data_IF_443837244600
#
_entry.id   IF_443837244600
#
_cell.length_a   1.000
_cell.length_b   1.000
_cell.length_c   1.000
_cell.angle_alpha   90.00
_cell.angle_beta   90.00
_cell.angle_gamma   90.00
#
_symmetry.space_group_name_H-M   'P 1'
#
loop_
_entity.id
_entity.type
_entity.pdbx_description
1 polymer ?
#
# COMPACT_ATOMS: atom_id res chain seq x y z
N UNK A 1 -38.21 -47.77 1.99
CA UNK A 1 -38.45 -46.90 0.79
C UNK A 1 -37.74 -46.35 0.13
N UNK A 2 -36.27 -46.46 -1.03
CA UNK A 2 -35.55 -45.79 -1.27
C UNK A 2 -35.62 -45.02 -2.14
N UNK A 3 -35.73 -43.53 -2.55
CA UNK A 3 -35.71 -43.14 -3.68
C UNK A 3 -34.71 -42.28 -3.89
N UNK A 4 -34.22 -42.77 -5.35
CA UNK A 4 -33.16 -42.43 -6.04
C UNK A 4 -33.42 -41.13 -6.66
N UNK A 5 -32.33 -40.49 -6.90
CA UNK A 5 -32.05 -39.02 -7.58
C UNK A 5 -31.50 -39.12 -8.71
N UNK A 6 -31.75 -38.71 -9.96
CA UNK A 6 -31.42 -39.22 -11.21
C UNK A 6 -30.05 -38.18 -11.59
N UNK A 7 -29.54 -38.44 -12.55
CA UNK A 7 -28.00 -37.83 -12.78
C UNK A 7 -28.30 -36.29 -13.54
N UNK A 8 -27.06 -35.64 -13.52
CA UNK A 8 -26.93 -34.14 -13.90
C UNK A 8 -27.22 -34.28 -15.52
N UNK A 9 -27.76 -33.20 -16.03
CA UNK A 9 -27.86 -32.54 -17.26
C UNK A 9 -26.53 -31.43 -17.16
N UNK A 10 -25.54 -31.97 -18.64
CA UNK A 10 -24.77 -30.98 -18.66
C UNK A 10 -24.89 -29.45 -19.23
N UNK A 11 -24.54 -28.13 -18.79
CA UNK A 11 -24.55 -26.94 -19.29
C UNK A 11 -23.02 -26.85 -20.58
N UNK A 12 -24.14 -26.88 -21.84
CA UNK A 12 -23.51 -26.12 -22.88
C UNK A 12 -22.53 -24.96 -22.63
N UNK A 13 -21.30 -24.86 -23.08
CA UNK A 13 -20.70 -23.25 -23.14
C UNK A 13 -21.17 -22.69 -24.17
N UNK A 14 -21.76 -21.70 -23.73
CA UNK A 14 -22.38 -20.96 -24.97
C UNK A 14 -21.27 -19.85 -25.26
N UNK A 15 -20.73 -19.70 -26.21
CA UNK A 15 -19.19 -18.95 -26.63
C UNK A 15 -19.60 -17.45 -26.48
N UNK A 16 -19.43 -16.28 -25.73
CA UNK A 16 -19.82 -14.69 -26.04
C UNK A 16 -18.35 -14.29 -26.03
N UNK A 17 -18.01 -13.96 -27.60
CA UNK A 17 -16.47 -13.43 -27.49
C UNK A 17 -16.73 -11.72 -27.39
N UNK A 18 -16.33 -11.71 -26.35
CA UNK A 18 -16.12 -9.95 -25.77
C UNK A 18 -13.92 -9.99 -26.45
N UNK A 19 -14.01 -8.77 -26.88
CA UNK A 19 -12.89 -8.80 -27.51
C UNK A 19 -12.43 -7.86 -26.55
N UNK A 20 -11.09 -8.42 -25.66
CA UNK A 20 -10.27 -7.69 -24.64
C UNK A 20 -9.47 -6.83 -25.61
N UNK A 21 -9.35 -5.96 -26.11
CA UNK A 21 -8.06 -4.71 -26.19
C UNK A 21 -7.76 -4.40 -25.28
N UNK A 22 -6.40 -3.99 -25.30
CA UNK A 22 -5.27 -3.57 -24.39
C UNK A 22 -4.75 -4.33 -23.23
N UNK A 23 -3.21 -5.52 -24.08
CA UNK A 23 -2.57 -5.52 -23.30
C UNK A 23 -1.41 -4.49 -24.17
N UNK A 24 -0.68 -4.80 -23.42
CA UNK A 24 0.49 -3.38 -23.87
C UNK A 24 1.38 -4.53 -24.59
N UNK A 25 2.32 -3.98 -25.66
CA UNK A 25 3.20 -4.61 -26.73
C UNK A 25 4.48 -5.16 -26.16
N UNK A 26 4.96 -5.11 -24.82
CA UNK A 26 6.03 -5.60 -24.40
C UNK A 26 6.37 -6.97 -24.00
N UNK A 27 5.34 -7.47 -24.35
CA UNK A 27 5.27 -9.12 -23.46
C UNK A 27 5.94 -9.86 -24.86
N UNK A 28 6.16 -9.66 -26.17
CA UNK A 28 6.62 -10.44 -27.05
C UNK A 28 8.00 -9.89 -27.73
N UNK A 29 9.53 -10.12 -27.31
CA UNK A 29 10.58 -10.04 -28.45
C UNK A 29 11.67 -11.05 -28.00
N UNK A 30 11.97 -11.84 -27.70
CA UNK A 30 13.01 -12.22 -28.03
C UNK A 30 13.85 -12.63 -28.95
N UNK A 31 14.19 -12.15 -30.11
CA UNK A 31 15.09 -12.92 -31.07
C UNK A 31 15.69 -11.31 -32.26
N UNK A 32 16.89 -10.89 -32.51
CA UNK A 32 17.08 -10.68 -34.06
C UNK A 32 17.66 -9.25 -33.89
N UNK A 33 18.73 -8.69 -33.75
CA UNK A 33 19.48 -8.12 -34.82
C UNK A 33 19.90 -6.41 -34.55
N UNK A 34 20.91 -6.10 -34.25
CA UNK A 34 20.97 -4.51 -33.78
C UNK A 34 21.27 -3.89 -35.33
N UNK A 35 20.25 -2.65 -35.31
CA UNK A 35 20.72 -1.57 -35.84
C UNK A 35 20.67 -0.40 -35.59
N UNK A 36 21.36 0.36 -35.55
CA UNK A 36 21.30 1.74 -34.58
C UNK A 36 20.37 2.56 -35.39
N UNK A 37 19.00 3.39 -35.08
CA UNK A 37 18.35 4.47 -35.40
C UNK A 37 18.68 5.74 -34.12
N UNK A 38 19.95 6.67 -34.24
CA UNK A 38 19.61 7.48 -33.91
C UNK A 38 18.50 8.46 -33.77
N UNK A 39 17.02 7.80 -33.00
CA UNK A 39 16.17 9.24 -32.85
C UNK A 39 15.86 9.94 -31.91
N UNK A 40 16.03 10.71 -31.71
CA UNK A 40 15.53 11.66 -30.40
C UNK A 40 13.77 12.35 -30.37
N UNK A 41 13.26 10.99 -30.10
CA UNK A 41 11.89 10.43 -29.73
C UNK A 41 11.77 11.36 -28.35
N UNK A 42 11.27 12.43 -27.96
CA UNK A 42 11.11 12.85 -26.73
C UNK A 42 10.02 11.67 -26.18
N UNK A 43 11.13 11.82 -24.55
CA UNK A 43 10.53 10.27 -23.83
C UNK A 43 8.97 10.73 -23.71
N UNK A 44 7.74 9.61 -23.82
CA UNK A 44 6.51 10.04 -23.34
C UNK A 44 6.79 10.57 -22.15
N UNK A 45 5.73 11.74 -21.72
CA UNK A 45 5.98 11.36 -20.28
C UNK A 45 4.69 10.66 -19.65
N UNK A 46 5.06 10.04 -18.82
CA UNK A 46 4.61 8.85 -18.22
C UNK A 46 3.08 9.78 -17.25
N UNK A 47 2.01 9.96 -17.77
CA UNK A 47 0.50 10.55 -17.35
C UNK A 47 -0.07 9.38 -16.72
N UNK A 48 -0.02 9.25 -15.36
CA UNK A 48 -0.66 8.62 -14.25
C UNK A 48 -2.05 8.89 -14.61
N UNK A 49 -3.41 8.25 -14.37
CA UNK A 49 -4.49 8.51 -14.43
C UNK A 49 -4.76 8.93 -13.15
N UNK A 50 -5.13 9.98 -12.51
CA UNK A 50 -5.70 10.72 -11.91
C UNK A 50 -6.34 10.06 -10.68
N UNK A 51 -6.50 9.97 -9.25
CA UNK A 51 -7.31 8.90 -8.75
C UNK A 51 -8.58 9.31 -8.45
N UNK A 52 -10.03 8.15 -8.58
CA UNK A 52 -11.02 8.20 -9.03
C UNK A 52 -11.41 9.08 -7.47
N UNK A 53 -12.47 10.06 -8.01
CA UNK A 53 -12.76 10.63 -6.46
C UNK A 53 -14.39 9.97 -6.61
N UNK A 54 -14.99 9.85 -5.57
CA UNK A 54 -16.33 9.26 -5.39
C UNK A 54 -16.98 9.92 -4.17
N UNK A 55 -18.21 10.05 -4.33
CA UNK A 55 -19.36 10.65 -2.83
C UNK A 55 -19.45 9.28 -1.89
N UNK A 56 -19.13 9.90 -0.63
CA UNK A 56 -19.79 8.93 0.77
C UNK A 56 -21.29 9.26 0.62
N UNK A 57 -22.07 7.97 0.29
CA UNK A 57 -23.09 8.26 0.11
C UNK A 57 -23.95 7.31 1.44
N UNK A 58 -23.29 6.40 2.46
CA UNK A 58 -23.64 5.75 3.38
C UNK A 58 -22.45 5.45 4.84
N UNK A 59 -22.31 6.08 5.61
CA UNK A 59 -21.52 5.33 6.39
C UNK A 59 -21.98 3.72 7.37
N UNK A 60 -21.07 2.84 6.78
CA UNK A 60 -21.57 1.56 7.33
C UNK A 60 -21.18 1.01 9.00
N UNK A 61 -20.18 1.24 9.50
CA UNK A 61 -19.15 0.99 10.73
C UNK A 61 -18.04 1.05 10.86
N UNK A 62 -17.58 1.98 12.09
CA UNK A 62 -15.94 1.52 12.30
C UNK A 62 -15.52 0.63 12.09
N UNK A 63 -14.09 0.54 11.62
CA UNK A 63 -13.17 -0.72 12.16
C UNK A 63 -12.39 -0.23 13.19
N UNK A 64 -12.13 -0.88 14.60
CA UNK A 64 -11.88 -0.64 16.18
C UNK A 64 -10.86 -1.22 15.84
N UNK A 65 -10.07 -1.72 14.84
CA UNK A 65 -8.80 -2.28 14.65
C UNK A 65 -7.98 -1.05 14.41
N UNK A 66 -6.65 -1.15 14.59
CA UNK A 66 -5.87 0.24 14.59
C UNK A 66 -6.07 1.78 15.19
N UNK A 67 -5.01 2.50 15.28
CA UNK A 67 -5.28 3.49 16.22
C UNK A 67 -5.82 4.62 15.17
N UNK A 68 -6.27 4.60 13.92
CA UNK A 68 -6.87 5.66 13.21
C UNK A 68 -8.35 5.39 12.87
N UNK A 69 -9.08 4.65 13.31
CA UNK A 69 -10.33 4.78 13.18
C UNK A 69 -11.22 4.76 11.78
N UNK A 70 -10.02 4.05 10.92
CA UNK A 70 -10.97 3.78 9.59
C UNK A 70 -12.71 3.52 9.73
N UNK A 71 -13.23 3.58 8.71
CA UNK A 71 -14.56 3.18 8.46
C UNK A 71 -15.45 2.75 7.06
N UNK A 72 -16.13 1.63 7.11
CA UNK A 72 -16.18 1.10 5.92
C UNK A 72 -17.78 2.21 5.24
N UNK A 73 -17.54 2.42 4.21
CA UNK A 73 -18.66 3.64 3.88
C UNK A 73 -18.59 2.88 2.42
N UNK A 74 -20.41 3.17 2.12
CA UNK A 74 -20.71 3.24 0.83
C UNK A 74 -20.51 3.90 -0.20
N UNK A 75 -20.39 4.34 -1.55
CA UNK A 75 -19.86 6.06 -2.21
C UNK A 75 -21.38 5.37 -3.24
N UNK A 76 -21.07 6.46 -4.09
CA UNK A 76 -22.17 6.91 -5.21
C UNK A 76 -21.93 6.16 -6.14
N UNK A 77 -20.73 5.73 -6.45
CA UNK A 77 -20.47 4.78 -7.68
C UNK A 77 -20.72 2.78 -7.84
N UNK A 78 -21.35 2.86 -6.12
CA UNK A 78 -21.87 1.42 -5.48
C UNK A 78 -20.62 0.55 -5.07
N UNK A 79 -19.50 1.41 -4.68
CA UNK A 79 -18.60 0.90 -4.63
C UNK A 79 -18.63 1.07 -2.92
N UNK A 80 -17.98 -0.19 -2.23
CA UNK A 80 -17.32 -0.03 -0.60
C UNK A 80 -16.40 0.32 -0.12
N UNK A 81 -16.11 1.10 0.51
CA UNK A 81 -14.50 1.22 0.72
C UNK A 81 -14.05 1.23 2.34
N UNK A 82 -13.03 1.07 2.43
CA UNK A 82 -12.36 1.24 3.76
C UNK A 82 -11.94 2.80 3.05
N UNK A 83 -12.96 4.08 4.82
CA UNK A 83 -12.47 5.48 4.39
C UNK A 83 -11.51 5.69 5.53
N UNK A 84 -10.14 6.19 5.42
CA UNK A 84 -9.33 6.46 5.95
C UNK A 84 -9.51 7.86 6.28
N UNK A 85 -9.65 8.66 7.51
CA UNK A 85 -9.63 10.37 7.43
C UNK A 85 -8.92 11.17 7.92
N UNK A 86 -8.85 12.07 7.31
CA UNK A 86 -8.06 13.65 6.93
C UNK A 86 -7.30 13.93 8.63
N UNK A 87 -8.97 13.85 9.37
CA UNK A 87 -8.98 14.55 11.19
C UNK A 87 -8.92 13.97 11.91
N UNK A 88 -8.26 12.11 11.68
CA UNK A 88 -7.20 11.09 12.41
C UNK A 88 -5.91 11.64 13.11
N UNK A 89 -5.86 11.26 13.70
CA UNK A 89 -4.02 11.53 14.60
C UNK A 89 -3.11 11.48 13.74
N UNK A 90 -3.13 10.71 12.89
CA UNK A 90 -1.90 10.81 12.04
C UNK A 90 -2.06 11.93 11.05
N UNK A 91 -3.30 12.43 10.68
CA UNK A 91 -3.87 13.52 9.81
C UNK A 91 -3.13 13.09 8.18
N UNK A 92 -3.25 13.90 7.25
CA UNK A 92 -3.22 14.47 6.01
C UNK A 92 -1.76 13.27 5.66
N UNK A 93 -0.72 13.26 6.34
CA UNK A 93 0.59 12.74 5.93
C UNK A 93 0.16 11.10 5.66
N UNK A 94 -0.34 10.78 6.91
CA UNK A 94 -1.04 9.26 6.78
C UNK A 94 -1.53 8.81 5.43
N UNK A 95 -2.39 9.81 4.72
CA UNK A 95 -3.17 9.70 3.72
C UNK A 95 -2.33 9.76 2.16
N UNK A 96 -1.45 10.55 2.50
CA UNK A 96 -0.21 10.70 1.32
C UNK A 96 0.73 9.66 1.31
N UNK A 97 0.72 9.12 2.28
CA UNK A 97 2.01 7.92 2.33
C UNK A 97 1.14 6.75 2.16
N UNK A 98 -0.28 6.46 2.22
CA UNK A 98 -0.95 5.67 1.44
C UNK A 98 -1.05 5.54 0.40
N UNK A 99 -1.17 7.19 -0.75
CA UNK A 99 -1.21 7.06 -1.35
C UNK A 99 -0.39 6.75 -2.71
N UNK A 100 0.88 7.07 -1.93
CA UNK A 100 2.31 7.29 -2.78
C UNK A 100 3.60 5.88 -2.81
N UNK A 101 2.58 5.05 -1.62
CA UNK A 101 3.49 4.03 -0.98
C UNK A 101 2.45 2.66 -2.09
N UNK A 102 0.96 2.93 -2.02
CA UNK A 102 0.28 1.67 -2.53
C UNK A 102 0.26 1.67 -3.70
N UNK A 103 0.36 3.25 -4.96
CA UNK A 103 0.30 2.96 -6.12
C UNK A 103 1.80 2.53 -6.48
N UNK A 104 3.24 2.93 -5.64
CA UNK A 104 4.04 2.27 -6.15
C UNK A 104 4.30 0.90 -6.09
N UNK A 105 3.58 0.31 -4.61
CA UNK A 105 3.46 -1.15 -4.57
C UNK A 105 2.95 -1.81 -5.95
N UNK A 106 1.69 -1.11 -6.65
CA UNK A 106 1.24 -1.82 -7.62
C UNK A 106 2.24 -1.78 -8.83
N UNK A 107 2.69 -0.65 -9.01
CA UNK A 107 3.93 -0.25 -10.06
C UNK A 107 4.48 -1.26 -10.09
N UNK A 108 5.17 -1.64 -8.93
CA UNK A 108 5.91 -2.76 -8.66
C UNK A 108 5.43 -4.24 -8.92
N UNK A 109 4.11 -4.59 -9.44
CA UNK A 109 3.35 -5.78 -9.46
C UNK A 109 2.98 -6.35 -8.17
N UNK A 110 2.87 -5.65 -6.69
CA UNK A 110 1.72 -6.43 -6.17
C UNK A 110 0.76 -5.84 -6.17
N UNK A 111 -0.11 -6.68 -5.06
CA UNK A 111 -1.71 -6.22 -5.34
C UNK A 111 -2.08 -5.40 -4.07
N UNK A 112 -2.49 -4.47 -4.39
CA UNK A 112 -3.19 -3.33 -3.66
C UNK A 112 -4.65 -3.07 -3.75
N UNK A 113 -5.33 -2.90 -3.00
CA UNK A 113 -7.14 -2.86 -3.44
C UNK A 113 -6.94 -1.22 -4.29
N UNK A 114 -7.59 -1.16 -5.35
CA UNK A 114 -7.96 0.34 -5.60
C UNK A 114 -8.04 1.15 -4.40
N UNK A 115 -7.17 2.47 -4.84
CA UNK A 115 -7.49 3.57 -4.04
C UNK A 115 -7.84 5.12 -4.75
N UNK A 116 -8.98 5.49 -4.34
CA UNK A 116 -9.67 6.46 -4.71
C UNK A 116 -9.69 7.71 -3.71
N UNK A 117 -10.33 8.97 -4.03
CA UNK A 117 -10.82 10.12 -2.95
C UNK A 117 -11.87 9.91 -2.79
N UNK A 118 -12.37 10.22 -1.13
CA UNK A 118 -13.81 10.18 -1.04
C UNK A 118 -14.40 11.39 -0.42
N UNK A 119 -15.17 12.16 -1.28
CA UNK A 119 -15.60 13.37 -0.37
C UNK A 119 -16.79 12.68 0.57
N UNK A 120 -16.31 12.92 1.71
CA UNK A 120 -17.38 12.95 3.13
C UNK A 120 -18.28 14.23 3.17
N UNK A 121 -19.21 14.05 3.17
CA UNK A 121 -20.83 14.82 4.45
C UNK A 121 -20.66 14.51 5.61
N UNK A 122 -20.20 15.13 7.12
CA UNK A 122 -20.11 14.39 8.38
C UNK A 122 -22.21 14.12 8.69
N UNK A 123 -22.85 14.72 7.60
CA UNK A 123 -23.91 14.54 8.13
C UNK A 123 -24.61 12.70 7.99
N UNK A 124 -23.62 12.28 7.30
CA UNK A 124 -23.71 10.51 6.94
C UNK A 124 -23.54 10.07 8.25
N UNK A 125 -22.82 10.12 9.36
CA UNK A 125 -22.43 9.32 10.54
C UNK A 125 -23.21 10.24 11.85
N UNK A 126 -24.54 10.75 11.36
CA UNK A 126 -25.19 11.43 12.51
C UNK A 126 -26.18 10.42 13.23
N UNK A 127 -26.34 9.30 12.92
CA UNK A 127 -26.80 8.34 14.09
C UNK A 127 -25.86 7.14 14.25
N UNK A 128 -24.55 7.89 14.32
CA UNK A 128 -23.43 6.82 15.03
C UNK A 128 -23.55 6.89 16.40
N UNK A 129 -23.72 5.92 16.80
CA UNK A 129 -23.63 6.17 18.57
C UNK A 129 -22.43 6.42 19.19
N UNK A 130 -21.01 6.39 18.49
CA UNK A 130 -19.86 6.20 19.55
C UNK A 130 -19.15 7.43 19.43
N UNK A 131 -19.25 8.82 20.35
CA UNK A 131 -18.78 10.20 20.50
C UNK A 131 -17.35 10.43 19.55
N UNK A 132 -16.54 9.31 20.03
CA UNK A 132 -15.33 9.46 19.06
C UNK A 132 -14.93 9.37 17.96
N UNK A 133 -16.05 8.11 17.18
CA UNK A 133 -16.03 8.23 15.75
C UNK A 133 -16.98 9.92 15.43
N UNK A 134 -18.00 10.22 15.87
CA UNK A 134 -18.45 11.49 15.74
C UNK A 134 -17.92 12.23 15.29
N UNK A 135 -16.74 12.95 16.63
CA UNK A 135 -16.11 13.52 16.42
C UNK A 135 -14.74 13.35 15.40
N UNK A 136 -14.49 12.79 15.17
CA UNK A 136 -13.50 12.54 13.85
C UNK A 136 -14.32 12.49 12.29
N UNK A 137 -15.60 12.28 12.64
CA UNK A 137 -16.32 12.67 11.20
C UNK A 137 -16.39 14.36 10.77
N UNK A 138 -17.16 14.51 11.76
CA UNK A 138 -16.63 16.19 11.75
C UNK A 138 -15.39 16.93 11.88
N UNK A 139 -14.51 15.97 11.96
CA UNK A 139 -13.11 16.79 11.31
C UNK A 139 -12.25 16.42 10.68
N UNK A 140 -13.25 15.74 9.55
CA UNK A 140 -13.05 15.19 8.46
C UNK A 140 -13.95 15.54 7.29
N UNK A 141 -14.49 16.60 7.07
CA UNK A 141 -15.46 17.10 6.06
C UNK A 141 -14.34 17.39 5.04
N UNK A 142 -14.95 16.73 3.45
CA UNK A 142 -14.30 16.69 2.19
C UNK A 142 -13.77 15.59 1.76
N UNK A 143 -12.62 15.74 1.23
CA UNK A 143 -11.67 14.72 0.71
C UNK A 143 -10.88 13.84 1.96
N UNK A 144 -11.54 12.94 1.55
CA UNK A 144 -10.66 11.17 2.67
C UNK A 144 -10.28 10.42 1.89
N UNK A 145 -9.60 9.44 2.06
CA UNK A 145 -9.25 8.35 1.56
C UNK A 145 -9.74 7.00 1.68
N UNK A 146 -10.08 6.92 0.26
CA UNK A 146 -10.60 5.17 0.25
C UNK A 146 -9.71 4.41 -0.55
N UNK A 147 -9.84 3.21 0.35
CA UNK A 147 -9.23 2.09 -0.09
C UNK A 147 -10.71 0.74 -0.08
N UNK A 148 -10.21 0.14 -2.01
CA UNK A 148 -11.17 -0.89 -1.93
C UNK A 148 -11.69 -1.93 -1.07
N UNK A 149 -13.00 -1.63 -0.60
CA UNK A 149 -13.05 -3.09 0.35
C UNK A 149 -13.18 -4.32 -0.49
N UNK A 150 -12.47 -4.97 0.66
CA UNK A 150 -12.39 -6.20 -0.43
C UNK A 150 -13.38 -8.19 0.94
N UNK A 151 -14.32 -7.47 -0.09
CA UNK A 151 -15.14 -8.86 0.70
C UNK A 151 -14.92 -10.22 1.07
N UNK A 152 -15.08 -11.05 2.10
CA UNK A 152 -14.56 -11.65 2.45
C UNK A 152 -13.20 -12.40 2.57
N UNK A 153 -12.31 -11.54 2.67
CA UNK A 153 -10.41 -11.48 2.93
C UNK A 153 -10.41 -12.01 4.13
N UNK A 154 -9.35 -12.51 4.12
CA UNK A 154 -8.96 -13.34 5.44
C UNK A 154 -7.49 -12.45 6.25
N UNK A 155 -7.29 -12.18 7.15
CA UNK A 155 -6.12 -11.60 7.85
C UNK A 155 -5.13 -12.76 7.57
N UNK A 156 -3.87 -12.19 6.85
CA UNK A 156 -2.35 -12.91 6.68
C UNK A 156 -1.78 -13.53 8.08
N UNK A 157 -2.20 -15.14 8.15
CA UNK A 157 -1.04 -15.35 9.07
C UNK A 157 0.48 -16.53 8.42
N UNK A 158 1.19 -15.86 8.94
CA UNK A 158 2.53 -16.52 8.73
C UNK A 158 2.44 -17.67 8.74
N UNK A 159 2.09 -18.28 9.93
CA UNK A 159 2.41 -19.59 10.26
C UNK A 159 0.71 -20.51 9.68
N UNK A 160 0.08 -20.22 8.90
CA UNK A 160 -0.89 -21.16 8.08
C UNK A 160 -1.11 -20.18 6.87
N UNK A 161 -0.08 -19.63 6.54
CA UNK A 161 0.12 -19.09 4.75
C UNK A 161 1.60 -18.87 4.65
N UNK A 162 2.55 -20.30 3.96
CA UNK A 162 3.56 -19.66 3.15
C UNK A 162 3.70 -18.91 1.98
N UNK A 163 4.13 -17.90 2.14
CA UNK A 163 3.87 -16.86 0.86
C UNK A 163 4.70 -17.59 -0.31
N UNK A 164 5.29 -17.34 -1.46
CA UNK A 164 6.28 -17.53 -3.01
C UNK A 164 7.82 -16.17 -1.93
N UNK A 165 8.77 -17.15 -2.11
CA UNK A 165 10.01 -16.72 -1.44
C UNK A 165 10.40 -15.31 -2.35
N UNK A 166 9.70 -15.12 -3.68
CA UNK A 166 10.12 -13.81 -4.87
C UNK A 166 9.19 -12.79 -4.29
N UNK A 167 8.29 -13.05 -4.05
CA UNK A 167 6.41 -11.79 -3.95
C UNK A 167 7.66 -11.78 -1.96
N UNK A 168 7.72 -12.14 -1.42
CA UNK A 168 8.20 -12.13 0.07
C UNK A 168 9.48 -11.00 0.26
N UNK A 169 10.70 -11.42 -0.77
CA UNK A 169 11.48 -10.66 -1.31
C UNK A 169 10.91 -9.33 -1.77
N UNK A 170 10.06 -9.47 -2.50
CA UNK A 170 9.62 -7.90 -3.37
C UNK A 170 8.72 -6.95 -2.06
N UNK A 171 8.12 -7.67 -1.36
CA UNK A 171 7.75 -7.26 -0.68
C UNK A 171 8.79 -6.27 0.68
N UNK A 172 9.51 -7.23 1.20
CA UNK A 172 10.21 -6.64 1.99
C UNK A 172 11.13 -5.62 1.45
N UNK A 173 11.90 -5.82 0.20
CA UNK A 173 12.52 -4.55 -0.23
C UNK A 173 11.56 -3.45 -0.82
N UNK A 174 10.74 -3.26 -0.95
CA UNK A 174 9.28 -2.18 -1.07
C UNK A 174 9.42 -1.76 0.37
N UNK A 175 9.22 -2.42 1.42
CA UNK A 175 8.76 -1.32 2.66
C UNK A 175 10.01 -1.09 3.07
N UNK A 176 11.13 -2.09 2.79
CA UNK A 176 12.54 -1.03 3.13
C UNK A 176 12.69 0.16 2.38
N UNK A 177 12.37 0.11 1.12
CA UNK A 177 12.59 1.64 0.19
C UNK A 177 11.45 2.70 0.98
N UNK A 178 10.58 2.18 0.93
CA UNK A 178 9.14 3.64 1.56
C UNK A 178 9.32 4.00 2.84
N UNK A 179 10.49 2.56 3.45
CA UNK A 179 10.54 2.57 5.31
C UNK A 179 9.31 2.62 5.96
N UNK A 180 8.28 1.70 5.44
CA UNK A 180 7.11 1.13 6.58
C UNK A 180 7.77 0.25 7.40
N UNK A 181 7.48 0.73 8.53
CA UNK A 181 7.37 0.32 10.03
C UNK A 181 6.56 -0.70 10.20
N UNK A 182 5.22 -0.78 9.82
CA UNK A 182 4.24 -1.35 10.55
C UNK A 182 3.51 -2.58 10.09
N UNK A 183 4.44 -3.54 9.13
CA UNK A 183 4.29 -5.09 8.31
C UNK A 183 5.02 -5.90 9.29
N UNK A 184 4.56 -6.33 10.61
CA UNK A 184 5.19 -6.89 11.61
C UNK A 184 4.49 -8.43 11.99
N UNK A 185 4.70 -9.34 12.40
CA UNK A 185 4.13 -10.19 13.29
C UNK A 185 2.79 -10.12 13.97
N UNK A 186 2.81 -8.70 14.12
CA UNK A 186 1.63 -8.45 15.13
C UNK A 186 0.74 -7.55 14.37
N UNK A 187 0.84 -6.71 13.33
CA UNK A 187 -0.02 -6.41 12.19
C UNK A 187 0.65 -6.55 11.16
N UNK A 188 0.47 -7.49 10.41
CA UNK A 188 0.85 -8.43 9.03
C UNK A 188 0.46 -7.34 7.99
N UNK A 189 -0.74 -6.05 8.24
CA UNK A 189 -0.92 -5.71 6.88
C UNK A 189 -0.83 -6.23 5.71
N UNK A 190 -1.46 -7.26 5.70
CA UNK A 190 -1.81 -8.13 4.22
C UNK A 190 -3.11 -8.71 4.83
N UNK A 191 -3.44 -9.14 3.61
CA UNK A 191 -5.06 -10.19 3.54
C UNK A 191 -4.65 -11.30 2.61
N UNK A 192 -5.71 -12.16 3.02
CA UNK A 192 -5.33 -13.31 1.73
C UNK A 192 -6.94 -13.11 1.08
N UNK A 193 -7.09 -13.05 -0.48
CA UNK A 193 -8.21 -12.74 -1.24
C UNK A 193 -7.86 -13.52 -2.12
N UNK A 194 -9.31 -14.37 -2.78
CA UNK A 194 -9.40 -15.52 -3.90
C UNK A 194 -7.68 -15.99 -3.93
N UNK A 195 -7.28 -16.44 -2.81
CA UNK A 195 -6.03 -17.12 -2.89
C UNK A 195 -4.43 -16.45 -3.34
N UNK A 196 -5.11 -15.14 -3.43
CA UNK A 196 -3.64 -14.06 -3.52
C UNK A 196 -3.84 -13.32 -2.27
N UNK A 197 -1.96 -12.76 -1.90
CA UNK A 197 -1.96 -11.75 -0.53
C UNK A 197 -1.91 -10.79 -1.15
N UNK A 198 -2.77 -9.66 -0.56
CA UNK A 198 -3.22 -8.49 -0.85
C UNK A 198 -2.17 -7.43 -0.13
N UNK A 199 -1.31 -6.43 -0.55
CA UNK A 199 -1.02 -5.54 0.90
C UNK A 199 -2.19 -4.14 0.90
N UNK A 200 -2.06 -4.20 1.96
CA UNK A 200 -2.96 -2.88 2.75
C UNK A 200 -1.97 -1.84 4.18
N UNK A 201 -2.73 -1.10 4.33
CA UNK A 201 -2.56 -0.45 5.38
C UNK A 201 -0.50 0.29 4.91
N UNK A 202 -0.65 1.36 4.39
CA UNK A 202 0.68 1.72 4.06
C UNK A 202 1.20 3.34 4.54
N UNK A 203 -0.31 3.73 5.93
CA UNK A 203 -0.31 4.89 6.50
C UNK A 203 1.08 5.23 7.01
N UNK A 204 2.07 3.63 7.43
CA UNK A 204 3.16 4.13 8.66
C UNK A 204 4.74 4.32 7.69
N UNK A 205 4.70 4.67 6.27
CA UNK A 205 5.99 4.66 5.38
C UNK A 205 5.94 5.91 5.28
N UNK A 206 6.93 6.77 4.69
CA UNK A 206 7.69 7.55 4.52
C UNK A 206 7.70 8.65 5.72
N UNK A 207 8.40 8.05 6.65
CA UNK A 207 8.65 8.19 8.03
C UNK A 207 9.16 9.97 7.97
N UNK A 208 10.14 9.83 7.01
CA UNK A 208 10.43 11.47 6.84
C UNK A 208 10.32 12.51 6.78
N UNK A 209 8.71 12.27 6.38
CA UNK A 209 7.67 13.64 5.93
C UNK A 209 7.18 14.35 7.64
N UNK A 210 7.81 13.24 8.84
CA UNK A 210 7.35 13.95 10.17
C UNK A 210 8.20 15.28 10.69
N UNK A 211 9.65 14.83 9.86
CA UNK A 211 10.70 15.76 10.42
C UNK A 211 11.44 16.61 9.17
N UNK A 212 11.20 17.17 8.33
CA UNK A 212 11.20 17.26 6.96
C UNK A 212 13.17 17.91 7.24
N UNK A 213 12.80 18.81 8.10
CA UNK A 213 14.79 19.40 8.50
C UNK A 213 15.29 18.02 9.12
N UNK A 214 15.23 17.09 9.20
CA UNK A 214 16.02 15.75 9.52
C UNK A 214 16.01 15.08 8.06
N UNK A 215 15.13 15.12 7.18
CA UNK A 215 14.37 13.81 6.14
C UNK A 215 16.01 13.57 5.45
N UNK A 216 16.84 13.84 4.84
CA UNK A 216 18.24 13.69 4.33
C UNK A 216 19.03 13.08 5.19
N UNK A 217 18.87 13.14 6.40
CA UNK A 217 19.61 12.00 7.20
C UNK A 217 18.66 10.31 7.22
N UNK A 218 17.31 10.38 7.12
CA UNK A 218 17.08 8.99 7.13
C UNK A 218 16.88 8.53 5.33
N UNK A 219 17.48 9.30 4.35
CA UNK A 219 17.50 8.19 2.88
C UNK A 219 18.98 6.96 3.39
N UNK A 220 19.97 7.31 4.04
CA UNK A 220 20.70 6.04 4.51
C UNK A 220 20.32 4.95 5.87
N UNK A 221 19.34 6.07 6.34
CA UNK A 221 19.05 4.60 7.66
C UNK A 221 18.47 3.82 7.07
N UNK A 222 19.33 2.07 7.90
CA UNK A 222 19.28 1.04 7.75
C UNK A 222 17.35 0.63 7.86
N UNK A 223 17.04 -0.38 6.99
CA UNK A 223 15.71 -0.49 7.64
C UNK A 223 15.79 -1.69 8.99
N UNK A 224 15.11 -1.96 9.66
CA UNK A 224 14.85 -2.96 10.87
C UNK A 224 13.94 -3.79 10.40
N UNK A 225 14.10 -4.73 9.73
CA UNK A 225 13.77 -5.46 9.56
C UNK A 225 12.82 -6.80 10.38
N UNK A 226 13.90 -6.67 11.67
CA UNK A 226 13.77 -7.51 12.94
C UNK A 226 11.98 -8.63 13.48
N UNK A 227 11.34 -7.65 13.18
CA UNK A 227 9.78 -7.79 13.34
C UNK A 227 8.90 -8.08 11.72
N UNK A 228 9.62 -8.04 10.79
CA UNK A 228 8.68 -7.92 9.50
C UNK A 228 8.01 -9.31 9.05
N UNK A 229 6.71 -9.45 9.23
CA UNK A 229 6.64 -10.53 8.90
C UNK A 229 6.71 -11.91 7.97
N UNK A 230 7.00 -11.50 7.15
CA UNK A 230 8.29 -11.83 5.85
C UNK A 230 9.23 -12.25 5.96
N UNK A 231 10.23 -11.63 6.77
CA UNK A 231 11.32 -12.01 6.78
C UNK A 231 12.20 -13.27 6.85
N UNK A 232 11.61 -13.96 7.49
CA UNK A 232 11.43 -15.29 7.81
C UNK A 232 11.63 -16.42 6.52
N UNK A 233 11.02 -15.80 5.20
CA UNK A 233 10.74 -16.82 4.46
C UNK A 233 11.75 -16.45 3.10
N UNK A 234 12.31 -15.55 3.52
CA UNK A 234 13.66 -15.07 2.18
C UNK A 234 15.14 -14.86 2.88
N UNK A 235 16.38 -15.18 2.66
CA UNK A 235 17.67 -14.63 2.69
C UNK A 235 17.81 -13.26 1.98
N UNK A 236 18.92 -12.55 2.53
CA UNK A 236 19.76 -11.67 1.72
C UNK A 236 20.04 -11.51 0.46
N UNK A 237 20.17 -13.08 -0.25
CA UNK A 237 20.32 -12.59 -1.80
C UNK A 237 18.83 -12.39 -2.20
N UNK A 238 18.56 -13.34 -1.72
CA UNK A 238 16.63 -12.89 -2.45
C UNK A 238 16.55 -10.96 -1.98
N UNK A 239 16.70 -10.75 -1.45
CA UNK A 239 16.30 -9.05 -1.40
C UNK A 239 17.26 -8.48 -2.21
N UNK A 240 18.47 -8.66 -2.03
CA UNK A 240 19.04 -8.26 -3.36
C UNK A 240 18.74 -8.30 -4.27
N UNK A 241 18.55 -9.99 -5.07
CA UNK A 241 18.07 -9.55 -6.14
C UNK A 241 16.59 -9.28 -6.55
N UNK A 242 15.84 -8.73 -5.63
CA UNK A 242 14.35 -8.24 -5.65
C UNK A 242 14.63 -6.75 -6.17
N UNK A 243 15.44 -6.28 -5.26
CA UNK A 243 16.29 -4.55 -5.73
C UNK A 243 16.74 -4.53 -6.84
N UNK A 244 17.47 -5.52 -7.83
CA UNK A 244 18.22 -5.53 -8.68
C UNK A 244 17.14 -5.26 -10.14
N UNK A 245 15.98 -6.08 -9.65
CA UNK A 245 15.04 -6.05 -10.53
C UNK A 245 14.09 -4.96 -10.65
N UNK A 246 13.68 -4.19 -9.47
CA UNK A 246 12.70 -3.51 -9.39
C UNK A 246 13.06 -2.10 -9.57
N UNK A 247 14.84 -1.70 -8.46
CA UNK A 247 15.22 -0.17 -8.80
C UNK A 247 15.17 0.32 -10.18
N UNK A 248 15.60 -0.39 -10.98
CA UNK A 248 15.70 0.49 -12.45
C UNK A 248 14.21 0.58 -13.05
N UNK A 249 12.93 0.09 -12.52
CA UNK A 249 11.73 0.51 -12.83
C UNK A 249 11.27 1.44 -12.53
N UNK A 250 12.18 2.11 -11.49
CA UNK A 250 11.68 3.62 -10.40
C UNK A 250 12.28 4.69 -10.85
N UNK A 251 11.97 5.30 -12.25
CA UNK A 251 12.13 6.44 -12.76
C UNK A 251 11.77 7.90 -12.55
N UNK A 252 12.43 8.63 -12.09
CA UNK A 252 12.18 10.30 -12.10
C UNK A 252 10.65 10.27 -12.32
N UNK A 253 10.25 10.31 -13.81
CA UNK A 253 9.29 10.45 -14.07
C UNK A 253 7.69 9.63 -13.64
N UNK A 254 8.31 8.22 -13.27
CA UNK A 254 7.29 7.48 -12.32
C UNK A 254 7.11 8.10 -10.86
N UNK A 255 8.32 8.58 -10.13
CA UNK A 255 8.38 8.97 -8.84
C UNK A 255 7.34 10.49 -8.99
N UNK A 256 7.35 11.08 -10.17
CA UNK A 256 6.74 12.15 -9.71
C UNK A 256 5.19 12.38 -10.19
N UNK A 257 4.95 11.28 -11.20
CA UNK A 257 3.70 10.98 -11.67
C UNK A 257 2.87 9.85 -10.06
N UNK A 258 3.79 9.36 -9.59
CA UNK A 258 2.92 8.89 -8.56
C UNK A 258 2.46 9.87 -7.12
N UNK A 259 3.83 11.32 -6.95
CA UNK A 259 3.46 11.86 -6.19
C UNK A 259 2.65 12.58 -6.43
N UNK A 260 2.29 12.90 -7.93
CA UNK A 260 1.26 13.88 -8.37
C UNK A 260 -0.37 13.18 -8.52
N UNK A 261 -0.67 12.22 -8.03
CA UNK A 261 -1.70 11.73 -7.49
C UNK A 261 -2.01 12.03 -6.35
N UNK A 262 -1.52 12.66 -5.11
CA UNK A 262 -1.95 13.33 -4.54
C UNK A 262 -2.53 14.94 -4.18
N UNK A 263 -3.66 14.51 -3.19
CA UNK A 263 -4.08 16.05 -3.46
C UNK A 263 -3.41 16.78 -2.98
N UNK A 264 -3.67 17.84 -4.13
CA UNK A 264 -2.74 19.31 -3.95
C UNK A 264 -3.08 20.00 -2.43
N UNK A 265 -4.14 19.79 -2.14
CA UNK A 265 -4.54 20.74 -0.49
C UNK A 265 -4.35 19.66 0.68
N UNK A 266 -3.44 18.28 0.00
CA UNK A 266 -3.07 17.54 1.36
C UNK A 266 -1.70 18.21 1.70
N UNK A 267 -1.19 18.74 0.97
CA UNK A 267 0.65 19.16 0.47
C UNK A 267 0.59 20.54 1.44
N UNK A 268 -0.78 21.39 1.68
CA UNK A 268 -0.92 22.84 2.16
C UNK A 268 -0.13 22.67 3.56
N UNK A 269 -0.01 24.22 3.63
CA UNK A 269 0.49 24.66 4.90
C UNK A 269 1.91 23.80 5.60
N UNK A 270 2.26 22.87 5.10
CA UNK A 270 3.72 21.72 5.10
C UNK A 270 4.44 23.16 5.94
N UNK A 271 4.63 22.85 7.27
CA UNK A 271 5.60 24.10 7.74
C UNK A 271 7.21 23.64 7.25
N UNK A 272 7.85 24.49 6.57
CA UNK A 272 8.96 24.90 5.93
C UNK A 272 9.33 24.48 4.60
N UNK A 273 7.76 24.28 3.56
CA UNK A 273 7.99 24.55 2.46
C UNK A 273 7.21 25.76 1.78
N UNK A 274 7.00 26.62 1.01
CA UNK A 274 6.37 28.00 0.25
C UNK A 274 5.61 27.24 -0.36
N UNK A 275 5.49 26.53 -0.72
CA UNK A 275 4.65 25.89 -1.95
C UNK A 275 3.97 23.94 -1.74
N UNK A 276 3.12 23.83 -1.80
CA UNK A 276 2.54 22.34 -1.98
C UNK A 276 3.31 21.78 -3.31
N UNK A 277 3.97 22.75 -4.58
CA UNK A 277 4.98 21.65 -5.16
C UNK A 277 6.03 21.44 -4.56
N UNK A 278 6.93 22.56 -3.98
CA UNK A 278 7.92 22.12 -3.12
C UNK A 278 7.82 20.65 -1.65
N UNK A 279 6.38 20.48 -1.30
CA UNK A 279 6.40 19.43 -0.41
C UNK A 279 6.26 18.30 -1.78
N UNK A 280 5.72 18.31 -3.24
CA UNK A 280 5.64 17.50 -3.52
C UNK A 280 7.30 16.87 -4.69
N UNK A 281 8.31 18.19 -4.44
CA UNK A 281 9.47 17.91 -4.80
C UNK A 281 10.03 17.66 -4.07
N UNK A 282 9.91 17.61 -2.32
CA UNK A 282 10.70 17.22 -1.48
C UNK A 282 10.63 15.45 -1.42
N UNK A 283 9.30 15.01 -1.76
CA UNK A 283 9.04 13.30 -1.81
C UNK A 283 9.82 12.88 -2.80
N UNK A 284 10.10 13.41 -4.37
CA UNK A 284 10.45 12.65 -5.20
C UNK A 284 11.91 12.37 -5.33
N UNK A 285 12.32 13.84 -4.24
CA UNK A 285 14.05 14.24 -3.97
C UNK A 285 14.43 12.49 -2.77
N UNK A 286 13.44 12.53 -1.56
CA UNK A 286 13.74 11.72 -0.88
C UNK A 286 13.47 9.79 -1.50
N UNK A 287 12.71 9.73 -2.11
CA UNK A 287 12.65 8.40 -2.94
C UNK A 287 13.72 8.58 -3.91
N UNK A 288 14.24 9.45 -4.71
CA UNK A 288 15.26 9.06 -5.60
C UNK A 288 16.52 8.83 -4.84
N UNK A 289 16.90 9.76 -3.73
CA UNK A 289 17.94 9.36 -3.04
C UNK A 289 18.08 7.97 -2.82
N UNK A 290 16.93 7.16 -1.97
CA UNK A 290 16.93 6.09 -1.74
C UNK A 290 16.90 4.90 -2.92
N UNK A 291 16.71 4.80 -3.61
CA UNK A 291 16.79 4.40 -5.47
C UNK A 291 18.15 4.13 -5.46
N UNK A 292 18.92 5.67 -5.47
CA UNK A 292 19.88 5.45 -6.30
C UNK A 292 21.03 4.93 -4.99
N UNK A 293 20.88 4.87 -3.68
CA UNK A 293 21.99 3.73 -3.17
C UNK A 293 21.34 2.73 -2.14
N UNK A 294 20.65 1.95 -3.10
CA UNK A 294 19.82 0.53 -2.00
C UNK A 294 20.87 0.25 -0.76
N UNK A 295 22.04 0.13 -0.60
CA UNK A 295 23.23 -0.69 -0.25
C UNK A 295 23.01 -0.06 1.30
N UNK A 296 22.69 1.41 1.45
CA UNK A 296 22.63 2.05 2.67
C UNK A 296 21.28 1.89 3.50
N UNK A 297 20.87 1.37 3.14
CA UNK A 297 19.58 1.19 4.13
C UNK A 297 18.62 -0.07 3.63
N UNK A 298 19.30 -1.11 2.59
CA UNK A 298 18.69 -2.60 2.82
C UNK A 298 18.91 -3.29 3.98
N UNK A 299 17.93 -4.38 4.64
CA UNK A 299 17.74 -5.05 5.75
C UNK A 299 19.13 -6.07 5.41
N UNK A 300 19.81 -6.83 6.73
CA UNK A 300 20.21 -7.87 6.77
C UNK A 300 18.97 -8.87 7.31
N UNK A 301 18.70 -10.06 6.82
CA UNK A 301 17.28 -10.80 7.68
C UNK A 301 18.30 -11.96 7.42
N UNK A 302 19.32 -12.57 7.24
CA UNK A 302 20.10 -14.01 7.22
C UNK A 302 19.74 -14.60 6.10
N UNK A 303 20.02 -15.98 6.88
CA UNK A 303 19.25 -17.06 6.14
C UNK A 303 17.75 -17.20 5.96
N UNK A 304 17.00 -17.91 5.17
CA UNK A 304 15.65 -18.16 5.42
C UNK A 304 15.33 -19.30 6.00
N UNK A 305 14.30 -19.08 7.35
CA UNK A 305 14.26 -20.42 8.49
C UNK A 305 12.22 -20.19 8.52
N UNK A 306 12.07 -21.51 9.54
CA UNK A 306 10.75 -22.20 9.52
C UNK A 306 9.78 -20.72 9.93
N UNK A 307 8.82 -20.06 9.58
CA UNK A 307 8.12 -19.09 9.98
C UNK A 307 7.84 -19.45 11.76
N UNK A 308 8.43 -18.50 12.27
CA UNK A 308 7.91 -18.25 14.25
C UNK A 308 8.19 -16.88 14.35
N UNK A 309 7.08 -16.83 15.11
CA UNK A 309 6.66 -15.37 15.96
C UNK A 309 7.79 -15.08 16.89
N UNK A 310 8.18 -13.45 16.56
CA UNK A 310 9.58 -13.69 17.71
C UNK A 310 8.88 -13.44 18.98
N UNK A 311 10.00 -14.10 19.46
CA UNK A 311 10.34 -14.37 21.33
C UNK A 311 9.34 -12.77 21.61
N UNK A 312 8.11 -12.94 22.60
CA UNK A 312 7.87 -11.79 23.25
C UNK A 312 8.90 -10.94 23.76
N UNK A 313 8.67 -9.87 23.22
CA UNK A 313 9.57 -8.66 23.93
C UNK A 313 9.32 -9.10 25.44
N UNK A 314 10.05 -8.82 26.46
CA UNK A 314 10.11 -8.92 27.92
C UNK A 314 9.27 -7.51 28.02
N UNK A 315 7.91 -7.68 28.29
CA UNK A 315 7.04 -6.61 29.14
C UNK A 315 7.68 -6.22 30.20
N UNK A 316 8.03 -5.40 30.77
CA UNK A 316 8.66 -5.06 31.95
C UNK A 316 7.24 -5.29 32.92
N UNK A 317 7.67 -6.66 34.05
CA UNK A 317 6.02 -7.43 34.64
C UNK A 317 5.62 -5.91 35.38
N UNK A 318 4.84 -5.58 34.92
CA UNK A 318 3.91 -4.47 35.76
C UNK A 318 4.36 -4.35 37.27
N UNK A 319 4.82 -3.26 37.52
CA UNK A 319 5.35 -3.18 39.49
C UNK A 319 4.04 -3.58 39.74
N UNK A 320 2.80 -3.82 39.89
CA UNK A 320 1.81 -3.77 40.76
C UNK A 320 1.24 -5.25 40.77
N UNK A 321 2.33 -6.14 40.57
CA UNK A 321 1.96 -7.71 40.57
C UNK A 321 3.38 -7.82 41.28
N UNK A 322 4.01 -7.18 41.66
CA UNK A 322 4.97 -7.37 43.20
C UNK A 322 4.35 -7.27 44.61
N UNK A 323 3.29 -6.59 44.00
CA UNK A 323 2.43 -6.66 45.76
C UNK A 323 1.95 -8.41 46.26
#
# INVERSE_FOLDING_TARGET
MHQTVPPGRAYDALALGGRFRGLPAWAVAFGGGMRAVRSHAATPRYRMPVLPNVTATRYVTPLREGGSLPAIVEADDLGTYVVKFHGAGQGRKALIAEIISGELARRLGLRVPDIVTVDLDPVIGRHEPDPDVQDLLNASPGRNLGIDYLPGSLGFDPLAWTPDPGFAATVLWFDALVGNVDRSWRNPNLLVWHGDVWLIDHGASLYFHHAWASAAKLVAKPYDASDHVLATFIDDEAVTQAGRELAPQLTDDLLRALVDLVPVDWMEDEPGFDSPADVAAAYVTQLRARVADPAAWLPEVGPARPARPPAPRNASRPRWLDR
#
